data_IF_395009705254
#
_entry.id   IF_395009705254
#
_cell.length_a   1.000
_cell.length_b   1.000
_cell.length_c   1.000
_cell.angle_alpha   90.00
_cell.angle_beta   90.00
_cell.angle_gamma   90.00
#
_symmetry.space_group_name_H-M   'P 1'
#
loop_
_entity.id
_entity.type
_entity.pdbx_description
1 polymer ?
#
# COMPACT_ATOMS: atom_id res chain seq x y z
N UNK A 1 21.58 -11.15 -0.13
CA UNK A 1 20.69 -10.07 0.01
C UNK A 1 20.32 -10.21 1.34
N UNK A 2 19.91 -11.05 1.85
CA UNK A 2 19.38 -10.99 3.52
C UNK A 2 20.22 -10.77 4.44
N UNK A 3 21.42 -11.58 4.51
CA UNK A 3 22.95 -10.82 4.99
C UNK A 3 23.69 -9.59 5.20
N UNK A 4 23.49 -9.32 3.42
CA UNK A 4 23.99 -7.99 3.48
C UNK A 4 22.60 -6.81 3.99
N UNK A 5 21.80 -7.13 4.38
CA UNK A 5 20.58 -5.97 5.05
C UNK A 5 20.65 -6.01 6.15
N UNK A 6 21.05 -6.78 6.97
CA UNK A 6 21.39 -7.47 8.74
C UNK A 6 23.29 -6.80 9.10
N UNK A 7 23.91 -6.75 7.92
CA UNK A 7 25.39 -6.41 8.14
C UNK A 7 25.17 -4.58 8.24
N UNK A 8 24.37 -4.50 7.43
CA UNK A 8 24.18 -2.62 7.15
C UNK A 8 23.10 -1.94 7.95
N UNK A 9 22.35 -2.81 8.54
CA UNK A 9 21.46 -1.92 9.50
C UNK A 9 22.65 -2.11 11.12
N UNK A 10 23.20 -3.18 11.02
CA UNK A 10 24.14 -3.27 11.99
C UNK A 10 25.26 -2.63 11.83
N UNK A 11 25.80 -1.96 10.55
CA UNK A 11 26.75 -0.86 10.96
C UNK A 11 26.13 0.44 11.12
N UNK A 12 24.85 0.47 10.49
CA UNK A 12 24.43 2.09 10.59
C UNK A 12 24.16 2.06 12.38
N UNK A 13 23.93 1.22 13.16
CA UNK A 13 23.73 1.01 14.48
C UNK A 13 24.73 1.68 15.36
N UNK A 14 25.85 0.99 14.49
CA UNK A 14 27.36 1.52 15.08
C UNK A 14 28.06 2.97 14.65
N UNK A 15 27.67 3.54 14.20
CA UNK A 15 27.70 4.41 12.80
C UNK A 15 27.27 5.88 13.86
N UNK A 16 28.03 7.02 14.31
CA UNK A 16 27.49 8.26 14.98
C UNK A 16 26.42 8.59 13.68
N UNK A 17 25.50 9.46 14.12
CA UNK A 17 24.51 9.93 12.98
C UNK A 17 25.36 10.86 12.48
N UNK A 18 24.93 11.13 11.10
CA UNK A 18 25.72 12.37 10.63
C UNK A 18 26.97 12.23 9.99
N UNK A 19 27.65 11.19 10.44
CA UNK A 19 29.29 10.36 10.01
C UNK A 19 29.35 10.30 8.32
N UNK A 20 30.19 10.18 7.82
CA UNK A 20 30.28 9.95 6.04
C UNK A 20 29.99 8.32 6.10
N UNK A 21 30.72 7.94 7.30
CA UNK A 21 30.06 6.51 7.13
C UNK A 21 28.91 5.73 7.10
N UNK A 22 27.98 6.45 8.14
CA UNK A 22 26.80 6.67 8.31
C UNK A 22 26.12 6.91 6.97
N UNK A 23 26.58 7.79 6.23
CA UNK A 23 26.17 8.75 4.80
C UNK A 23 25.74 7.13 3.69
N UNK A 24 27.45 6.81 4.10
CA UNK A 24 27.41 5.45 3.03
C UNK A 24 26.37 4.63 3.12
N UNK A 25 27.25 3.82 4.44
CA UNK A 25 26.13 2.72 4.65
C UNK A 25 24.55 3.18 4.20
N UNK A 26 24.15 4.25 4.69
CA UNK A 26 22.31 4.11 4.44
C UNK A 26 22.40 4.53 2.35
N UNK A 27 23.03 4.89 1.87
CA UNK A 27 23.17 5.20 0.60
C UNK A 27 23.26 3.52 0.12
N UNK A 28 24.16 2.65 0.84
CA UNK A 28 24.24 1.46 0.19
C UNK A 28 22.65 0.71 0.83
N UNK A 29 22.24 0.96 1.85
CA UNK A 29 20.78 0.03 1.96
C UNK A 29 20.04 0.74 1.13
N UNK A 30 19.70 2.03 0.74
CA UNK A 30 18.56 2.34 0.23
C UNK A 30 18.79 2.25 -1.14
N UNK A 31 19.61 2.00 -2.25
CA UNK A 31 20.27 1.25 -3.09
C UNK A 31 19.71 -0.62 -2.66
N UNK A 32 20.19 -0.92 -1.66
CA UNK A 32 19.67 -2.25 -1.72
C UNK A 32 18.54 -2.82 -1.81
N UNK A 33 17.44 -1.46 -1.02
CA UNK A 33 15.89 -1.41 -0.79
C UNK A 33 15.13 -2.03 -1.87
N UNK A 34 15.41 -0.78 -2.82
CA UNK A 34 14.75 -1.31 -3.76
C UNK A 34 14.82 -2.40 -5.07
N UNK A 35 15.59 -3.60 -4.48
CA UNK A 35 16.49 -4.91 -5.21
C UNK A 35 15.44 -5.99 -4.14
N UNK A 36 14.87 -5.96 -3.44
CA UNK A 36 13.98 -6.87 -2.20
C UNK A 36 13.46 -7.80 -3.30
N UNK A 37 13.37 -8.86 -3.45
CA UNK A 37 11.55 -8.91 -3.30
C UNK A 37 11.08 -9.01 -2.62
N UNK A 38 9.79 -9.26 -3.14
CA UNK A 38 8.66 -8.47 -2.08
C UNK A 38 8.20 -6.61 -2.08
N UNK A 39 9.07 -5.78 -2.42
CA UNK A 39 9.07 -4.66 -3.01
C UNK A 39 7.81 -4.75 -3.65
N UNK A 40 6.12 -3.37 -3.30
CA UNK A 40 5.00 -3.52 -3.65
C UNK A 40 5.72 -2.46 -5.05
N UNK A 41 4.62 -3.41 -6.48
CA UNK A 41 5.16 -2.07 -7.68
C UNK A 41 3.59 -1.90 -8.36
N UNK A 42 3.46 -0.64 -8.75
CA UNK A 42 2.59 -0.24 -9.17
C UNK A 42 2.68 0.37 -10.57
N UNK A 43 1.50 0.50 -11.17
CA UNK A 43 1.44 1.32 -12.74
C UNK A 43 1.23 2.41 -12.93
N UNK A 44 0.98 3.24 -11.95
CA UNK A 44 0.97 4.82 -11.43
C UNK A 44 2.01 5.21 -12.13
N UNK A 45 1.63 6.24 -12.89
CA UNK A 45 2.37 6.94 -13.94
C UNK A 45 3.75 7.67 -13.17
N UNK A 46 3.85 8.35 -12.09
CA UNK A 46 4.44 8.57 -10.92
C UNK A 46 5.07 7.69 -9.99
N UNK A 47 5.05 6.41 -10.17
CA UNK A 47 5.33 5.88 -9.18
C UNK A 47 6.92 5.88 -8.79
N UNK A 48 7.84 5.84 -9.34
CA UNK A 48 9.24 6.70 -9.40
C UNK A 48 9.49 7.34 -8.38
N UNK A 49 8.31 8.78 -8.09
CA UNK A 49 8.27 9.44 -7.24
C UNK A 49 7.67 8.63 -5.99
N UNK A 50 6.57 8.13 -5.82
CA UNK A 50 6.25 7.53 -4.76
C UNK A 50 7.49 6.63 -4.09
N UNK A 51 8.14 6.18 -4.92
CA UNK A 51 9.86 4.96 -4.71
C UNK A 51 10.60 5.72 -3.90
N UNK A 52 10.60 7.42 -4.29
CA UNK A 52 11.72 7.97 -4.12
C UNK A 52 11.69 8.55 -2.97
N UNK A 53 9.98 9.05 -2.38
CA UNK A 53 9.77 9.30 -1.03
C UNK A 53 9.38 8.41 -0.25
N UNK A 54 9.08 7.36 -0.68
CA UNK A 54 9.30 6.30 0.18
C UNK A 54 10.83 6.25 0.89
N UNK A 55 11.86 5.92 0.02
CA UNK A 55 13.42 6.37 0.36
C UNK A 55 13.81 7.32 1.99
N UNK A 56 12.78 8.11 1.05
CA UNK A 56 13.04 9.33 2.29
C UNK A 56 12.72 9.35 3.60
N UNK A 57 11.57 8.41 3.34
CA UNK A 57 10.87 8.25 4.74
C UNK A 57 11.01 7.08 5.38
N UNK A 58 12.05 5.85 4.91
CA UNK A 58 12.21 4.95 5.37
C UNK A 58 13.70 5.29 5.86
N UNK A 59 14.97 6.90 5.60
CA UNK A 59 15.94 7.11 5.83
C UNK A 59 15.52 8.09 7.52
N UNK A 60 14.11 8.64 7.22
CA UNK A 60 13.54 9.33 8.80
C UNK A 60 13.86 8.66 9.59
N UNK A 61 12.94 7.68 9.13
CA UNK A 61 12.37 6.84 10.34
C UNK A 61 13.23 5.61 10.73
N UNK A 62 14.57 5.45 10.22
CA UNK A 62 15.21 4.22 10.41
C UNK A 62 15.46 3.55 11.96
N UNK A 63 15.54 5.07 12.73
CA UNK A 63 15.75 4.34 14.03
C UNK A 63 14.63 3.91 14.51
N UNK A 64 13.65 4.36 14.57
CA UNK A 64 12.04 4.14 14.95
C UNK A 64 12.07 2.49 14.52
N UNK A 65 12.38 1.75 13.40
CA UNK A 65 12.42 0.48 12.65
C UNK A 65 13.76 -0.15 13.74
N UNK A 66 15.03 0.03 13.66
CA UNK A 66 15.82 0.24 14.55
C UNK A 66 15.60 -0.28 15.86
N UNK A 67 15.03 0.53 16.34
CA UNK A 67 14.31 0.18 18.37
C UNK A 67 13.38 -0.66 18.12
N UNK A 68 12.29 -1.17 17.43
CA UNK A 68 11.57 -1.95 17.79
C UNK A 68 11.77 -3.68 16.99
N UNK A 69 13.01 -3.62 16.55
CA UNK A 69 13.47 -4.44 15.32
C UNK A 69 14.42 -5.57 16.33
N UNK A 70 14.53 -6.70 16.86
CA UNK A 70 15.62 -7.20 17.79
C UNK A 70 16.74 -8.17 16.51
N UNK A 71 17.31 -7.05 16.30
CA UNK A 71 18.19 -7.60 14.58
C UNK A 71 19.03 -8.43 14.94
N UNK A 72 19.61 -8.56 16.28
CA UNK A 72 20.37 -9.68 16.56
C UNK A 72 20.09 -11.26 16.93
N UNK A 73 19.09 -11.20 17.38
CA UNK A 73 18.12 -12.34 17.67
C UNK A 73 17.53 -13.15 16.30
N UNK A 74 16.91 -11.76 15.69
CA UNK A 74 16.10 -12.73 14.13
C UNK A 74 16.94 -12.80 13.88
N UNK A 75 16.18 -14.28 12.98
CA UNK A 75 16.74 -14.43 11.42
C UNK A 75 16.72 -13.66 10.32
N UNK A 76 17.73 -14.22 9.51
CA UNK A 76 17.82 -12.88 8.02
C UNK A 76 16.75 -13.22 7.11
N UNK A 77 16.34 -14.02 7.41
CA UNK A 77 14.75 -14.33 6.24
C UNK A 77 13.88 -13.56 7.02
N UNK A 78 13.67 -13.37 8.07
CA UNK A 78 12.44 -12.89 9.17
C UNK A 78 12.38 -11.51 9.02
N UNK A 79 14.05 -10.76 9.38
CA UNK A 79 14.35 -9.59 9.09
C UNK A 79 13.86 -8.57 7.96
N UNK A 80 14.55 -9.56 6.42
CA UNK A 80 14.33 -9.04 5.51
C UNK A 80 12.62 -9.02 5.39
N UNK A 81 11.56 -9.79 5.73
CA UNK A 81 10.06 -9.53 5.23
C UNK A 81 9.91 -8.64 6.42
N UNK A 82 10.36 -8.23 7.45
CA UNK A 82 9.67 -7.31 8.18
C UNK A 82 10.16 -6.00 8.06
N UNK A 83 11.56 -5.60 7.16
CA UNK A 83 11.91 -4.80 6.68
C UNK A 83 11.25 -4.57 5.27
N UNK A 84 11.05 -5.56 4.53
CA UNK A 84 10.05 -4.77 3.49
C UNK A 84 8.84 -4.70 3.66
N UNK A 85 7.77 -5.74 4.08
CA UNK A 85 6.57 -5.67 5.34
C UNK A 85 6.65 -3.54 5.53
N UNK A 86 7.76 -3.24 6.26
CA UNK A 86 7.71 -1.70 6.66
C UNK A 86 7.87 -0.72 5.86
N UNK A 87 8.51 -0.69 4.82
CA UNK A 87 8.72 -0.22 3.77
C UNK A 87 7.76 0.06 2.60
N UNK A 88 7.27 -1.37 2.58
CA UNK A 88 6.00 -1.24 1.79
C UNK A 88 4.45 -0.49 2.38
N UNK A 89 4.82 -0.23 3.59
CA UNK A 89 3.95 0.54 4.68
C UNK A 89 4.02 1.91 3.72
N UNK A 90 5.15 2.07 3.97
CA UNK A 90 5.40 3.69 3.28
C UNK A 90 5.18 3.72 1.82
N UNK A 91 5.13 2.75 0.94
CA UNK A 91 5.07 2.75 -0.30
C UNK A 91 3.70 2.68 -0.68
N UNK A 92 2.92 2.17 0.34
CA UNK A 92 1.22 1.91 -0.10
C UNK A 92 0.90 3.51 -0.28
N UNK A 93 1.34 4.35 1.09
CA UNK A 93 0.36 5.58 1.59
C UNK A 93 1.47 6.76 0.55
N UNK A 94 2.47 6.77 -0.24
CA UNK A 94 3.10 7.58 -0.84
C UNK A 94 2.25 7.10 -2.26
N UNK A 95 2.79 6.33 -2.67
CA UNK A 95 1.59 5.62 -4.04
C UNK A 95 -0.39 6.14 -4.07
N UNK A 96 -0.75 5.69 -2.75
CA UNK A 96 -2.26 6.61 -2.49
C UNK A 96 -2.08 7.68 -2.71
N UNK A 97 -0.97 8.97 -1.97
CA UNK A 97 -1.39 10.36 -2.45
C UNK A 97 -0.97 10.82 -3.72
N UNK A 98 0.09 10.09 -4.24
CA UNK A 98 0.17 10.24 -5.73
C UNK A 98 -1.27 10.11 -6.51
N UNK A 99 -2.16 9.25 -6.30
CA UNK A 99 -3.20 8.85 -6.74
C UNK A 99 -4.48 9.67 -6.41
N UNK A 100 -4.26 10.48 -5.19
CA UNK A 100 -5.08 11.40 -4.71
C UNK A 100 -5.22 12.84 -5.50
N UNK A 101 -3.53 13.27 -5.86
CA UNK A 101 -3.15 14.30 -6.46
C UNK A 101 -3.79 14.56 -8.05
N UNK A 102 -3.59 13.18 -8.48
CA UNK A 102 -3.71 13.01 -9.84
C UNK A 102 -5.25 12.86 -10.15
N UNK A 103 -6.72 12.66 -9.22
CA UNK A 103 -7.61 12.82 -9.36
C UNK A 103 -7.96 14.49 -9.13
N UNK A 104 -7.05 15.18 -8.51
CA UNK A 104 -7.39 16.46 -8.28
C UNK A 104 -6.91 17.53 -9.50
N UNK A 105 -5.84 17.18 -10.38
CA UNK A 105 -5.22 17.57 -11.88
C UNK A 105 -6.47 17.17 -13.29
N UNK A 106 -6.92 15.97 -13.11
CA UNK A 106 -7.72 15.23 -13.78
C UNK A 106 -9.82 15.84 -13.52
N UNK A 107 -9.88 16.40 -12.45
CA UNK A 107 -11.16 16.95 -12.13
C UNK A 107 -11.40 18.32 -13.29
N UNK A 108 -11.93 17.72 -14.84
CA UNK A 108 -12.22 18.94 -15.62
C UNK A 108 -13.59 19.84 -15.06
N UNK A 109 -13.62 19.46 -13.31
CA UNK A 109 -14.49 20.57 -12.72
C UNK A 109 -14.03 22.00 -11.86
N UNK A 110 -12.96 22.06 -12.29
CA UNK A 110 -12.24 23.03 -11.41
C UNK A 110 -13.05 24.10 -12.80
N UNK A 111 -14.34 24.73 -12.00
CA UNK A 111 -15.08 25.97 -12.81
C UNK A 111 -13.87 27.42 -12.80
N UNK A 112 -13.14 26.97 -13.86
CA UNK A 112 -12.03 27.71 -14.47
C UNK A 112 -12.94 28.75 -14.50
N UNK A 113 -12.69 30.29 -13.71
CA UNK A 113 -13.02 31.39 -14.29
C UNK A 113 -12.53 32.01 -14.99
N UNK A 114 -14.03 32.23 -15.92
CA UNK A 114 -14.32 32.93 -17.37
C UNK A 114 -12.37 33.20 -18.18
N UNK A 115 -12.35 31.89 -19.19
CA UNK A 115 -11.14 32.11 -20.02
C UNK A 115 -11.55 31.86 -21.17
N UNK A 116 -11.81 33.22 -22.05
CA UNK A 116 -12.67 33.53 -23.42
C UNK A 116 -12.05 32.30 -23.92
N UNK A 117 -12.94 31.55 -24.79
CA UNK A 117 -13.54 30.73 -25.19
C UNK A 117 -11.98 30.61 -26.54
N UNK A 118 -11.65 31.63 -26.89
CA UNK A 118 -10.66 31.49 -28.44
C UNK A 118 -9.05 31.11 -28.08
N UNK A 119 -8.95 30.93 -26.62
CA UNK A 119 -7.60 31.16 -26.46
C UNK A 119 -7.11 29.75 -26.76
N UNK A 120 -7.92 28.54 -26.64
CA UNK A 120 -8.16 27.37 -26.93
C UNK A 120 -7.76 26.86 -27.74
N UNK A 121 -8.13 27.27 -28.71
CA UNK A 121 -7.74 26.55 -30.40
C UNK A 121 -6.64 27.01 -30.80
N UNK A 122 -5.70 28.21 -30.80
CA UNK A 122 -4.51 28.62 -30.77
C UNK A 122 -3.41 27.86 -30.39
N UNK A 123 -3.36 27.35 -29.36
CA UNK A 123 -2.03 26.52 -28.75
C UNK A 123 -2.40 24.77 -29.35
N UNK A 124 -3.24 24.29 -30.08
CA UNK A 124 -2.97 23.26 -31.03
C UNK A 124 -1.89 23.67 -31.88
N UNK A 125 -0.67 22.90 -31.07
CA UNK A 125 0.65 22.46 -32.49
C UNK A 125 0.03 21.99 -33.66
N UNK A 126 0.28 22.33 -35.04
CA UNK A 126 0.13 22.32 -36.41
C UNK A 126 1.03 20.95 -36.72
N UNK A 127 1.62 20.53 -36.36
CA UNK A 127 2.12 19.27 -36.14
C UNK A 127 1.67 17.88 -35.86
N UNK A 128 0.65 17.26 -37.34
CA UNK A 128 0.39 16.06 -37.08
C UNK A 128 -0.15 15.42 -35.86
N UNK A 129 -1.47 16.05 -35.55
CA UNK A 129 -2.22 15.09 -35.19
C UNK A 129 -2.26 14.10 -35.48
N UNK A 130 -1.59 12.62 -34.69
CA UNK A 130 -2.24 11.66 -35.31
C UNK A 130 -3.71 11.03 -34.07
N UNK A 131 -4.81 10.88 -35.20
CA UNK A 131 -5.63 11.00 -34.29
C UNK A 131 -6.03 9.67 -33.78
N UNK A 132 -6.04 9.25 -32.46
CA UNK A 132 -5.83 8.01 -31.88
C UNK A 132 -7.31 6.82 -32.47
N UNK A 133 -6.90 6.27 -32.68
CA UNK A 133 -7.58 5.07 -33.43
C UNK A 133 -8.59 4.71 -32.50
N UNK A 134 -9.64 4.18 -32.88
CA UNK A 134 -11.07 3.98 -32.00
C UNK A 134 -10.39 2.79 -31.15
N UNK A 135 -8.97 1.64 -31.22
CA UNK A 135 -8.37 0.60 -30.17
C UNK A 135 -7.52 1.69 -29.50
N UNK A 136 -6.81 2.32 -29.96
CA UNK A 136 -6.49 3.95 -28.76
C UNK A 136 -7.00 4.15 -27.88
N UNK A 137 -8.09 4.67 -28.17
CA UNK A 137 -9.11 5.25 -27.34
C UNK A 137 -9.78 4.26 -26.24
N UNK A 138 -10.12 3.02 -26.56
CA UNK A 138 -10.59 2.07 -25.48
C UNK A 138 -9.60 1.32 -25.22
N UNK A 139 -8.31 1.49 -25.51
CA UNK A 139 -7.40 0.80 -24.89
C UNK A 139 -6.92 2.14 -23.56
N UNK A 140 -7.03 3.37 -23.59
CA UNK A 140 -7.03 4.43 -22.77
C UNK A 140 -8.02 4.14 -22.11
N UNK A 141 -9.22 3.86 -22.08
CA UNK A 141 -10.34 3.90 -21.42
C UNK A 141 -10.55 2.73 -20.41
N UNK A 142 -10.09 1.76 -20.91
CA UNK A 142 -9.62 0.90 -20.23
C UNK A 142 -8.41 0.97 -19.21
N UNK A 143 -7.41 1.58 -19.52
CA UNK A 143 -6.46 2.00 -18.22
C UNK A 143 -7.14 2.83 -17.43
N UNK A 144 -7.66 3.93 -17.63
CA UNK A 144 -8.66 5.10 -16.66
C UNK A 144 -9.48 4.09 -15.82
N UNK A 145 -10.40 2.85 -16.68
CA UNK A 145 -11.43 2.35 -15.31
C UNK A 145 -10.11 1.48 -15.06
N UNK A 146 -8.93 0.82 -14.71
CA UNK A 146 -8.51 0.20 -14.02
C UNK A 146 -7.62 1.21 -13.11
N UNK A 147 -7.59 2.02 -13.65
CA UNK A 147 -6.68 2.78 -12.31
C UNK A 147 -7.52 3.46 -11.83
N UNK A 148 -8.62 3.63 -11.95
CA UNK A 148 -10.06 4.15 -10.75
C UNK A 148 -10.35 3.17 -10.15
N UNK A 149 -10.60 1.61 -10.51
CA UNK A 149 -10.92 0.68 -9.50
C UNK A 149 -9.14 0.30 -8.71
N UNK A 150 -8.21 0.55 -9.01
CA UNK A 150 -7.01 0.49 -8.12
C UNK A 150 -7.22 1.28 -6.83
N UNK A 151 -7.58 2.81 -7.21
CA UNK A 151 -7.60 3.30 -6.35
C UNK A 151 -8.64 3.45 -5.59
N UNK A 152 -9.91 3.54 -6.20
CA UNK A 152 -11.03 2.74 -4.43
C UNK A 152 -10.73 1.61 -4.06
N UNK A 153 -9.94 0.71 -4.46
CA UNK A 153 -9.37 -0.26 -3.73
C UNK A 153 -8.46 0.29 -2.72
N UNK A 154 -7.51 1.23 -2.83
CA UNK A 154 -6.53 1.30 -1.96
C UNK A 154 -6.70 2.36 -1.11
N UNK A 155 -8.03 3.17 -1.24
CA UNK A 155 -8.93 3.75 -0.52
C UNK A 155 -9.76 3.27 0.79
N UNK A 156 -10.16 2.08 -0.09
CA UNK A 156 -10.67 1.27 0.91
C UNK A 156 -9.78 0.77 2.35
N UNK A 157 -9.06 0.04 1.52
CA UNK A 157 -8.00 -0.43 2.47
C UNK A 157 -7.80 0.60 3.65
N UNK A 158 -7.29 1.84 3.26
CA UNK A 158 -6.79 3.07 3.88
C UNK A 158 -7.88 3.34 4.91
N UNK A 159 -9.01 3.46 4.78
CA UNK A 159 -10.28 3.39 5.53
C UNK A 159 -10.21 2.27 6.76
N UNK A 160 -10.67 1.00 5.80
CA UNK A 160 -10.64 0.11 7.01
C UNK A 160 -9.58 0.04 7.91
N UNK A 161 -8.17 0.16 7.93
CA UNK A 161 -6.90 0.17 8.34
C UNK A 161 -6.90 1.35 9.40
N UNK A 162 -7.69 3.02 9.12
CA UNK A 162 -7.22 3.72 9.95
C UNK A 162 -8.99 4.28 10.55
N UNK A 163 -9.64 3.51 10.01
CA UNK A 163 -11.11 4.17 10.79
C UNK A 163 -11.43 5.42 11.50
N UNK A 164 -11.60 6.59 10.55
CA UNK A 164 -11.12 7.54 11.01
C UNK A 164 -12.58 7.77 11.71
N UNK A 165 -14.06 7.15 11.12
CA UNK A 165 -14.80 7.58 12.01
C UNK A 165 -15.00 6.58 12.97
N UNK A 166 -13.66 5.56 13.60
CA UNK A 166 -14.92 4.48 14.51
C UNK A 166 -15.60 3.89 14.36
N UNK A 167 -16.10 3.37 12.84
CA UNK A 167 -17.40 2.67 12.74
C UNK A 167 -16.99 1.27 12.92
N UNK A 168 -16.00 0.94 12.76
CA UNK A 168 -15.81 -0.79 12.07
C UNK A 168 -14.97 -1.15 13.35
N UNK A 169 -14.44 -0.04 14.43
CA UNK A 169 -13.74 -0.48 15.36
C UNK A 169 -15.08 -0.46 16.44
N UNK A 170 -15.98 0.34 16.61
CA UNK A 170 -17.21 0.27 17.51
C UNK A 170 -18.46 -0.74 17.33
N UNK A 171 -18.07 -1.35 16.05
CA UNK A 171 -19.11 -2.10 15.33
C UNK A 171 -18.91 -3.57 16.30
N UNK A 172 -19.02 -3.74 17.87
CA UNK A 172 -18.58 -5.10 18.24
C UNK A 172 -19.76 -5.57 19.04
N UNK A 173 -19.72 -6.97 19.31
CA UNK A 173 -20.66 -7.56 20.07
C UNK A 173 -20.22 -7.22 21.85
N UNK A 174 -21.55 -7.05 22.75
CA UNK A 174 -21.18 -6.18 23.84
C UNK A 174 -20.18 -6.61 24.67
N UNK A 175 -20.09 -8.19 24.37
CA UNK A 175 -18.79 -8.74 25.48
C UNK A 175 -17.67 -8.84 24.90
N UNK A 176 -17.46 -8.85 23.59
CA UNK A 176 -16.49 -8.91 22.83
C UNK A 176 -15.96 -7.94 22.12
N UNK A 177 -15.12 -6.80 22.34
CA UNK A 177 -14.82 -5.65 22.33
C UNK A 177 -13.83 -5.94 20.79
N UNK A 178 -12.53 -6.54 21.04
CA UNK A 178 -11.77 -7.29 20.43
C UNK A 178 -12.03 -7.97 19.21
N UNK A 179 -13.34 -8.07 18.84
CA UNK A 179 -14.08 -9.17 17.73
C UNK A 179 -15.13 -7.51 16.99
N UNK A 180 -14.42 -6.34 16.75
CA UNK A 180 -14.69 -5.65 15.80
C UNK A 180 -14.63 -5.81 14.64
N UNK A 181 -15.59 -5.16 13.86
CA UNK A 181 -15.74 -4.96 12.22
C UNK A 181 -14.75 -5.21 11.62
N UNK A 182 -13.63 -4.10 11.86
CA UNK A 182 -12.75 -3.35 11.66
C UNK A 182 -11.06 -4.83 11.60
N UNK A 183 -11.26 -5.61 13.00
CA UNK A 183 -9.91 -6.89 12.86
C UNK A 183 -10.72 -7.53 12.31
N UNK A 184 -12.08 -7.97 12.20
CA UNK A 184 -12.47 -8.71 10.96
C UNK A 184 -12.30 -8.79 9.50
N UNK A 185 -12.43 -7.22 9.04
CA UNK A 185 -11.55 -6.95 7.78
C UNK A 185 -10.91 -6.63 7.57
N UNK A 186 -9.85 -6.25 8.26
CA UNK A 186 -8.22 -6.55 8.16
C UNK A 186 -8.05 -8.30 8.04
N UNK A 187 -8.43 -8.85 9.04
CA UNK A 187 -7.63 -10.58 8.81
C UNK A 187 -8.44 -10.67 7.38
N UNK A 188 -9.46 -11.11 6.91
CA UNK A 188 -10.54 -11.75 5.88
C UNK A 188 -9.78 -10.96 4.47
N UNK A 189 -9.37 -10.00 4.62
CA UNK A 189 -9.44 -8.90 3.12
C UNK A 189 -7.82 -8.15 3.09
N UNK A 190 -7.35 -8.05 4.26
CA UNK A 190 -6.06 -7.03 3.91
C UNK A 190 -4.81 -7.99 4.30
N UNK A 191 -5.22 -9.18 5.10
CA UNK A 191 -3.96 -9.91 6.04
C UNK A 191 -3.15 -10.88 4.35
N UNK A 192 -2.19 -10.48 3.89
CA UNK A 192 -1.64 -11.34 2.69
C UNK A 192 -1.81 -13.05 3.48
N UNK A 193 -2.65 -13.60 2.61
CA UNK A 193 -3.55 -14.86 3.38
C UNK A 193 -2.74 -15.94 4.31
N UNK A 194 -2.64 -15.78 5.73
CA UNK A 194 -2.21 -16.34 6.80
C UNK A 194 -2.93 -16.45 7.87
N UNK A 195 -3.95 -17.69 7.69
CA UNK A 195 -4.36 -18.91 8.37
C UNK A 195 -5.84 -19.36 8.24
N UNK A 196 -5.37 -20.31 8.10
CA UNK A 196 -7.45 -20.89 7.97
C UNK A 196 -7.44 -20.67 9.59
N UNK A 197 -8.40 -20.43 9.61
CA UNK A 197 -9.05 -20.25 10.88
C UNK A 197 -9.96 -21.84 11.04
N UNK A 198 -9.01 -22.93 11.39
CA UNK A 198 -9.43 -23.75 11.82
C UNK A 198 -9.99 -23.15 13.11
N UNK A 199 -11.34 -23.35 13.28
CA UNK A 199 -12.39 -22.69 14.73
C UNK A 199 -12.18 -24.43 14.98
N UNK A 200 -11.37 -24.18 16.22
CA UNK A 200 -11.31 -25.55 17.41
C UNK A 200 -12.68 -25.33 18.14
N UNK A 201 -13.82 -26.66 17.49
CA UNK A 201 -14.77 -27.04 17.91
C UNK A 201 -16.29 -26.66 17.04
N UNK A 202 -15.72 -27.83 16.02
CA UNK A 202 -17.36 -28.30 15.73
C UNK A 202 -18.69 -27.76 14.95
N UNK A 203 -18.23 -26.20 14.25
CA UNK A 203 -19.39 -26.14 14.03
C UNK A 203 -19.03 -26.03 12.53
N UNK A 204 -19.82 -26.85 11.58
CA UNK A 204 -20.08 -26.51 9.80
C UNK A 204 -21.02 -25.47 9.59
N UNK A 205 -20.90 -24.79 8.72
CA UNK A 205 -21.42 -23.20 8.38
C UNK A 205 -21.39 -23.55 6.85
N UNK A 206 -22.65 -23.91 6.19
CA UNK A 206 -23.44 -24.45 4.77
C UNK A 206 -24.02 -23.42 4.22
N UNK A 207 -23.44 -22.97 3.11
CA UNK A 207 -24.59 -21.95 2.81
C UNK A 207 -24.96 -22.75 1.21
N UNK A 208 -26.40 -22.25 1.04
CA UNK A 208 -27.60 -22.43 0.54
C UNK A 208 -28.00 -20.87 -0.08
N UNK A 209 -28.63 -21.47 -1.61
CA UNK A 209 -29.64 -20.44 -1.93
C UNK A 209 -30.52 -19.40 -1.42
N UNK A 210 -31.06 -20.50 -0.44
CA UNK A 210 -32.10 -19.77 0.69
C UNK A 210 -31.94 -19.46 1.74
N UNK A 211 -30.55 -19.30 2.50
CA UNK A 211 -29.82 -18.43 3.07
C UNK A 211 -28.96 -18.90 4.17
N UNK A 212 -27.91 -18.93 5.16
CA UNK A 212 -26.75 -19.24 6.02
C UNK A 212 -27.55 -20.22 7.28
N UNK A 213 -27.14 -21.36 7.19
CA UNK A 213 -27.21 -22.49 8.37
C UNK A 213 -26.28 -22.21 9.00
N UNK A 214 -26.20 -22.70 10.53
CA UNK A 214 -25.48 -22.96 11.12
C UNK A 214 -25.57 -23.94 11.83
N UNK A 215 -24.97 -25.33 12.27
CA UNK A 215 -25.19 -26.95 12.68
C UNK A 215 -24.13 -27.11 13.88
N UNK A 216 -24.38 -27.32 14.73
CA UNK A 216 -23.62 -27.92 16.16
C UNK A 216 -22.98 -29.66 15.52
N UNK A 217 -22.30 -30.17 15.36
CA UNK A 217 -21.23 -31.28 14.81
C UNK A 217 -21.59 -31.92 15.91
N UNK A 218 -22.66 -32.86 15.97
CA UNK A 218 -22.37 -34.02 16.83
C UNK A 218 -22.07 -35.40 16.66
N UNK A 219 -20.64 -35.14 17.30
CA UNK A 219 -19.48 -36.68 17.21
C UNK A 219 -20.37 -37.73 17.63
N UNK A 220 -20.73 -39.00 17.15
CA UNK A 220 -20.66 -40.31 17.92
C UNK A 220 -19.56 -40.75 17.49
#
# INVERSE_FOLDING_TARGET
>A
MDEQLKQLLQKICNCPTGSLKYQQTMGSLLSLTCRFPGIRRDAHPNYLEALNNTLLDVRQNLAQFLDRSDIDQVSNSTLREHYVRWVNGFLKYDILDLYCRHRQELSLNVTQADKDEGEWLENLSDDGFTYPTLDSLDSLMQQEESQTTQNKGLILELYIETDPEGKLSSCHPQNYPDCNAQTIVQYFYLSDRAEKITVKEDWVITRSRKGLTIKKSSKR
#
